data_IF_368481600635
#
_entry.id   IF_368481600635
#
_cell.length_a   1.000
_cell.length_b   1.000
_cell.length_c   1.000
_cell.angle_alpha   90.00
_cell.angle_beta   90.00
_cell.angle_gamma   90.00
#
_symmetry.space_group_name_H-M   'P 1'
#
loop_
_entity.id
_entity.type
_entity.pdbx_description
1 polymer ?
#
# COMPACT_ATOMS: atom_id res chain seq x y z
N UNK A 1 22.26 35.25 18.19
CA UNK A 1 22.36 33.26 18.10
C UNK A 1 21.43 32.67 17.75
N UNK A 2 21.56 31.19 17.09
CA UNK A 2 20.68 30.38 16.82
C UNK A 2 19.37 30.40 17.35
N UNK A 3 18.56 29.97 16.03
CA UNK A 3 16.99 29.48 16.64
C UNK A 3 16.77 28.23 17.09
N UNK A 4 15.71 28.39 17.52
CA UNK A 4 15.08 26.69 18.07
C UNK A 4 13.76 26.47 17.67
N UNK A 5 13.31 26.72 16.55
CA UNK A 5 11.90 26.38 16.27
C UNK A 5 12.05 24.54 15.88
N UNK A 6 11.45 24.25 17.15
CA UNK A 6 11.18 22.73 17.54
C UNK A 6 9.72 22.29 16.59
N UNK A 7 10.27 21.28 15.91
CA UNK A 7 9.43 20.56 14.78
C UNK A 7 8.25 19.91 15.63
N UNK A 8 7.12 21.21 15.48
CA UNK A 8 5.99 20.13 15.75
C UNK A 8 5.42 19.19 15.16
N UNK A 9 5.36 17.82 15.41
CA UNK A 9 4.52 16.39 14.78
C UNK A 9 3.19 16.76 14.86
N UNK A 10 2.85 16.94 13.25
CA UNK A 10 1.70 16.99 13.03
C UNK A 10 1.24 15.53 12.58
N UNK A 11 1.10 14.83 14.12
CA UNK A 11 0.11 13.62 13.62
C UNK A 11 -1.66 13.92 14.45
N UNK A 12 -2.52 13.34 13.11
CA UNK A 12 -3.58 13.29 13.89
C UNK A 12 -4.46 14.92 13.97
N UNK A 13 -4.63 15.07 13.25
CA UNK A 13 -5.95 15.87 12.83
C UNK A 13 -6.66 15.96 11.69
N UNK A 14 -7.75 15.59 11.40
CA UNK A 14 -8.44 16.03 10.39
C UNK A 14 -8.67 14.82 9.03
N UNK A 15 -9.37 13.88 9.62
CA UNK A 15 -9.95 13.04 8.50
C UNK A 15 -11.57 13.69 8.18
N UNK A 16 -12.60 14.57 8.76
CA UNK A 16 -13.62 15.08 8.79
C UNK A 16 -13.10 16.00 8.14
N UNK A 17 -12.66 17.24 7.86
CA UNK A 17 -12.06 18.56 6.95
C UNK A 17 -11.90 18.07 5.62
N UNK A 18 -10.84 17.13 5.42
CA UNK A 18 -10.19 16.66 4.14
C UNK A 18 -11.18 16.54 3.26
N UNK A 19 -12.23 16.24 3.32
CA UNK A 19 -13.17 15.49 2.40
C UNK A 19 -14.25 16.56 1.72
N UNK A 20 -14.24 17.90 2.63
CA UNK A 20 -15.38 19.05 2.58
C UNK A 20 -14.47 20.16 1.55
N UNK A 21 -13.15 19.96 1.61
CA UNK A 21 -12.50 20.67 0.81
C UNK A 21 -12.14 20.68 -0.28
N UNK A 22 -12.95 19.13 -1.12
CA UNK A 22 -13.06 19.03 -2.45
C UNK A 22 -14.37 19.50 -2.73
N UNK A 23 -15.41 19.47 -2.08
CA UNK A 23 -16.53 20.51 -2.80
C UNK A 23 -16.36 21.44 -3.19
N UNK A 24 -15.76 22.70 -2.52
CA UNK A 24 -16.44 24.18 -2.34
C UNK A 24 -15.19 25.19 -3.67
N UNK A 25 -14.60 24.47 -4.63
CA UNK A 25 -14.22 25.85 -6.00
C UNK A 25 -15.09 25.84 -6.99
N UNK A 26 -15.78 27.00 -6.34
CA UNK A 26 -16.85 28.40 -7.48
C UNK A 26 -15.75 28.51 -8.63
N UNK A 27 -15.72 28.59 -9.65
CA UNK A 27 -15.28 28.39 -10.88
C UNK A 27 -15.14 30.73 -11.25
N UNK A 28 -14.21 30.80 -10.62
CA UNK A 28 -13.95 32.34 -11.36
C UNK A 28 -13.01 31.74 -12.81
N UNK A 29 -13.31 32.54 -13.69
CA UNK A 29 -13.02 32.31 -15.36
C UNK A 29 -11.68 32.96 -15.20
N UNK A 30 -10.31 31.60 -15.39
CA UNK A 30 -8.81 31.86 -15.76
C UNK A 30 -8.49 30.97 -16.22
N UNK A 31 -7.82 30.61 -17.80
CA UNK A 31 -7.57 29.58 -18.08
C UNK A 31 -7.37 28.25 -17.22
N UNK A 32 -8.77 27.30 -17.21
CA UNK A 32 -8.68 26.21 -16.30
C UNK A 32 -7.09 25.53 -16.65
N UNK A 33 -6.74 25.07 -15.27
CA UNK A 33 -5.51 24.63 -14.65
C UNK A 33 -5.82 22.43 -15.53
N UNK A 34 -4.91 21.86 -15.73
CA UNK A 34 -5.52 20.61 -16.23
C UNK A 34 -4.36 20.00 -15.77
N UNK A 35 -4.96 18.53 -14.88
CA UNK A 35 -4.18 17.59 -14.95
C UNK A 35 -3.41 16.77 -16.03
N UNK A 36 -2.06 16.71 -16.69
CA UNK A 36 -1.64 15.74 -17.36
C UNK A 36 -0.92 14.99 -17.13
N UNK A 37 -0.63 13.92 -17.90
CA UNK A 37 0.29 12.56 -17.84
C UNK A 37 0.06 12.08 -16.35
N UNK A 38 -0.90 12.22 -15.56
CA UNK A 38 -1.26 11.97 -14.68
C UNK A 38 -1.00 9.96 -14.43
N UNK A 39 -0.10 9.40 -13.83
CA UNK A 39 -0.32 8.10 -13.70
C UNK A 39 0.23 7.79 -12.17
N UNK A 40 -0.23 6.12 -11.94
CA UNK A 40 -0.21 5.70 -10.50
C UNK A 40 0.80 4.66 -10.27
N UNK A 41 1.91 4.13 -9.93
CA UNK A 41 2.64 2.99 -9.71
C UNK A 41 2.46 2.30 -8.56
N UNK A 42 2.45 1.20 -8.58
CA UNK A 42 2.50 -0.06 -7.36
C UNK A 42 4.27 -0.30 -7.04
N UNK A 43 4.72 -0.11 -6.61
CA UNK A 43 6.48 -1.12 -6.53
C UNK A 43 5.77 -2.13 -5.02
N UNK A 44 5.64 -3.33 -5.58
CA UNK A 44 5.75 -4.85 -4.63
C UNK A 44 6.61 -4.48 -3.72
N UNK A 45 7.94 -4.60 -4.44
CA UNK A 45 9.04 -4.90 -3.39
C UNK A 45 9.09 -4.27 -2.57
N UNK A 46 9.07 -2.87 -2.77
CA UNK A 46 9.07 -1.34 -1.23
C UNK A 46 7.87 -1.47 -0.72
N UNK A 47 6.75 -1.73 -1.11
CA UNK A 47 5.63 -1.39 -0.79
C UNK A 47 5.74 -0.13 -1.13
N UNK A 48 5.21 0.44 -1.76
CA UNK A 48 5.19 2.12 -2.24
C UNK A 48 5.02 2.22 -3.23
N UNK A 49 3.36 3.50 -3.47
CA UNK A 49 2.52 3.72 -4.64
C UNK A 49 3.85 5.16 -4.72
N UNK A 50 3.60 5.21 -6.17
CA UNK A 50 4.26 6.84 -6.74
C UNK A 50 3.22 7.33 -7.45
N UNK A 51 2.97 8.29 -7.24
CA UNK A 51 1.86 9.22 -7.80
C UNK A 51 2.76 10.12 -8.96
N UNK A 52 2.53 10.44 -9.96
CA UNK A 52 3.09 11.68 -10.90
C UNK A 52 2.25 12.44 -12.04
N UNK A 53 2.29 13.58 -12.13
CA UNK A 53 1.40 14.24 -13.56
C UNK A 53 1.71 15.12 -13.06
N UNK A 54 1.57 16.53 -14.14
CA UNK A 54 1.93 17.51 -14.19
C UNK A 54 0.71 17.98 -14.43
N UNK A 55 0.19 19.88 -13.63
CA UNK A 55 -0.28 20.50 -13.91
C UNK A 55 0.11 21.83 -14.87
N UNK A 56 -0.50 21.96 -15.58
CA UNK A 56 -0.52 23.03 -17.14
C UNK A 56 -0.14 24.41 -16.59
N UNK A 57 -0.46 25.12 -15.63
CA UNK A 57 -0.17 25.98 -14.89
C UNK A 57 1.09 26.44 -14.91
N UNK A 58 1.86 25.58 -14.41
CA UNK A 58 3.38 25.74 -14.06
C UNK A 58 3.59 25.40 -12.87
N UNK A 59 5.02 26.15 -12.43
CA UNK A 59 5.29 26.44 -11.01
C UNK A 59 4.50 27.03 -9.56
N UNK A 60 4.82 26.49 -8.66
CA UNK A 60 3.83 27.41 -7.50
C UNK A 60 2.19 26.95 -7.35
N UNK A 61 1.99 26.11 -7.98
CA UNK A 61 0.42 25.20 -7.58
C UNK A 61 0.45 24.46 -6.72
N UNK A 62 -0.30 24.70 -6.09
CA UNK A 62 -1.19 23.29 -5.28
C UNK A 62 -2.10 22.45 -5.97
N UNK A 63 -1.21 21.07 -5.42
CA UNK A 63 -2.00 19.69 -6.32
C UNK A 63 -1.75 19.10 -4.31
N UNK A 64 -3.38 18.52 -4.73
CA UNK A 64 -4.31 17.74 -3.73
C UNK A 64 -4.08 16.51 -4.08
N UNK A 65 -3.80 15.27 -3.12
CA UNK A 65 -3.92 14.05 -3.64
C UNK A 65 -4.47 13.33 -2.55
N UNK A 66 -5.34 12.74 -3.10
CA UNK A 66 -5.76 11.49 -1.98
C UNK A 66 -6.16 10.21 -2.81
N UNK A 67 -5.88 8.70 -1.97
CA UNK A 67 -5.69 7.70 -1.96
C UNK A 67 -7.17 7.03 -0.88
N UNK A 68 -8.09 6.26 -1.91
CA UNK A 68 -9.11 5.69 -0.85
C UNK A 68 -9.16 4.23 -1.44
N UNK A 69 -9.38 3.86 -0.62
CA UNK A 69 -9.99 1.84 -0.73
C UNK A 69 -11.07 2.25 -1.77
N UNK A 70 -11.45 1.52 -2.57
CA UNK A 70 -12.20 1.30 -3.55
C UNK A 70 -13.08 0.01 -3.71
N UNK A 71 -14.48 -0.55 -3.25
CA UNK A 71 -14.88 -1.57 -4.17
C UNK A 71 -14.56 -1.85 -5.69
N UNK A 72 -14.25 -3.24 -5.86
CA UNK A 72 -13.52 -3.20 -7.32
C UNK A 72 -14.74 -3.77 -8.21
N UNK A 73 -16.05 -3.89 -7.50
CA UNK A 73 -17.02 -4.50 -8.35
C UNK A 73 -17.89 -3.45 -8.70
N UNK A 74 -18.06 -2.18 -8.03
CA UNK A 74 -18.64 -0.88 -7.81
C UNK A 74 -17.79 0.08 -8.30
N UNK A 75 -16.86 0.15 -7.84
CA UNK A 75 -15.58 1.60 -8.30
C UNK A 75 -16.14 2.36 -6.79
N UNK A 76 -16.88 2.19 -6.06
CA UNK A 76 -16.96 2.85 -5.17
C UNK A 76 -16.59 2.81 -3.68
N UNK A 77 -16.28 4.56 -2.93
CA UNK A 77 -15.01 4.57 -2.09
C UNK A 77 -16.18 3.92 -0.91
N UNK A 78 -14.40 2.77 -0.87
CA UNK A 78 -14.80 2.13 0.45
C UNK A 78 -14.41 3.24 1.63
N UNK A 79 -15.42 3.31 2.90
CA UNK A 79 -15.20 3.90 4.20
C UNK A 79 -14.98 5.49 3.50
N UNK A 80 -14.81 5.72 4.87
CA UNK A 80 -14.57 7.82 4.60
C UNK A 80 -13.27 8.29 4.76
N UNK A 81 -11.90 6.92 5.52
CA UNK A 81 -10.60 7.33 5.64
C UNK A 81 -9.93 7.26 4.84
N UNK A 82 -9.22 8.15 4.40
CA UNK A 82 -7.98 7.77 3.01
C UNK A 82 -6.90 7.44 3.64
N UNK A 83 -6.32 6.25 2.61
CA UNK A 83 -4.81 5.83 3.01
C UNK A 83 -4.22 6.71 3.06
N UNK A 84 -4.18 7.35 2.20
CA UNK A 84 -3.02 8.57 2.14
C UNK A 84 -3.48 10.06 1.53
N UNK A 85 -3.24 11.47 2.35
CA UNK A 85 -3.78 12.59 1.88
C UNK A 85 -2.53 13.47 2.25
N UNK A 86 -2.24 14.24 0.84
CA UNK A 86 -1.24 15.23 1.04
C UNK A 86 -1.21 16.51 -0.04
N UNK A 87 -0.91 17.36 -0.04
CA UNK A 87 -1.08 18.76 -0.36
C UNK A 87 0.60 19.15 -0.72
N UNK A 88 0.52 19.20 -1.82
CA UNK A 88 2.01 19.60 -2.41
C UNK A 88 1.71 21.00 -2.89
N UNK A 89 2.91 21.66 -3.38
CA UNK A 89 3.46 22.95 -3.98
C UNK A 89 4.04 22.61 -5.24
N UNK A 90 3.91 22.63 -6.58
CA UNK A 90 4.33 22.32 -7.78
C UNK A 90 5.85 23.46 -7.79
N UNK A 91 6.98 22.98 -7.67
CA UNK A 91 8.52 23.14 -7.86
C UNK A 91 9.20 23.56 -9.32
N UNK A 92 8.39 22.54 -10.08
CA UNK A 92 9.72 22.70 -11.65
C UNK A 92 8.43 23.07 -12.28
N UNK A 93 8.99 24.49 -13.19
CA UNK A 93 8.77 25.05 -14.13
C UNK A 93 7.76 24.72 -14.77
N UNK A 94 7.86 23.15 -15.01
CA UNK A 94 6.66 22.57 -16.50
C UNK A 94 5.18 22.25 -15.73
N UNK A 95 5.18 22.55 -14.12
CA UNK A 95 4.13 21.94 -12.97
C UNK A 95 4.14 20.33 -12.85
N UNK A 96 4.97 19.99 -12.89
CA UNK A 96 5.38 18.55 -12.75
C UNK A 96 5.63 17.95 -11.68
N UNK A 97 4.68 16.99 -10.84
CA UNK A 97 4.92 16.90 -9.79
C UNK A 97 4.84 15.26 -9.11
N UNK A 98 5.63 14.52 -8.51
CA UNK A 98 5.85 13.24 -7.71
C UNK A 98 5.52 13.14 -6.47
N UNK A 99 4.64 12.48 -6.12
CA UNK A 99 4.52 12.01 -4.60
C UNK A 99 4.91 10.62 -4.41
N UNK A 100 5.60 9.94 -3.32
CA UNK A 100 5.64 8.91 -2.73
C UNK A 100 5.40 8.60 -1.52
N UNK A 101 4.41 7.52 -1.31
CA UNK A 101 3.88 7.29 0.14
C UNK A 101 4.10 5.35 -0.11
N UNK A 102 3.81 4.88 1.15
CA UNK A 102 4.00 3.81 1.58
C UNK A 102 2.87 3.01 1.81
N UNK A 103 1.76 1.56 1.47
CA UNK A 103 1.18 1.45 1.89
C UNK A 103 0.90 0.89 3.25
N UNK A 104 -0.01 0.54 3.74
CA UNK A 104 -0.47 0.05 5.24
C UNK A 104 -0.09 -1.01 5.37
N UNK A 105 0.60 -2.09 5.83
CA UNK A 105 0.65 -3.78 5.30
C UNK A 105 -0.94 -4.17 5.73
N UNK A 106 -1.09 -5.28 4.55
CA UNK A 106 -2.16 -5.88 4.70
C UNK A 106 -3.52 -4.95 3.48
N UNK A 107 -3.06 -4.29 2.96
CA UNK A 107 -3.68 -3.22 2.48
C UNK A 107 -3.96 -3.73 1.12
N UNK A 108 -4.73 -5.15 0.73
CA UNK A 108 -4.84 -5.66 -0.81
C UNK A 108 -5.63 -5.27 -0.44
N UNK A 109 -6.34 -5.29 -2.51
CA UNK A 109 -7.53 -4.40 -2.79
C UNK A 109 -7.10 -3.69 -3.56
N UNK A 110 -8.40 -2.77 -4.34
CA UNK A 110 -8.61 -2.38 -5.18
C UNK A 110 -8.31 -0.32 -4.28
N UNK A 111 -7.75 0.39 -4.88
CA UNK A 111 -7.51 1.91 -4.64
C UNK A 111 -7.95 3.15 -6.06
N UNK A 112 -8.20 4.30 -5.21
CA UNK A 112 -8.25 5.00 -5.98
C UNK A 112 -7.50 6.27 -5.75
N UNK A 113 -6.94 6.74 -6.50
CA UNK A 113 -5.99 8.00 -6.28
C UNK A 113 -7.25 9.23 -6.80
N UNK A 114 -7.41 10.34 -6.08
CA UNK A 114 -8.23 11.41 -6.47
C UNK A 114 -7.20 12.00 -6.96
N UNK A 115 -6.48 13.48 -7.93
CA UNK A 115 -5.70 14.22 -8.34
C UNK A 115 -6.38 15.38 -8.40
N UNK A 116 -6.48 16.85 -7.81
CA UNK A 116 -6.97 17.91 -7.77
C UNK A 116 -6.02 18.86 -7.50
N UNK A 117 -6.25 20.37 -8.27
CA UNK A 117 -5.00 21.47 -7.70
C UNK A 117 -6.18 22.77 -8.05
N UNK A 118 -4.70 23.64 -7.95
CA UNK A 118 -5.05 25.18 -7.96
C UNK A 118 -6.02 25.66 -9.54
N UNK A 119 -7.51 26.25 -9.33
CA UNK A 119 -7.66 26.37 -10.98
C UNK A 119 -7.72 25.13 -11.61
N UNK A 120 -7.90 23.76 -11.22
CA UNK A 120 -8.22 22.69 -12.01
C UNK A 120 -9.64 22.36 -12.04
N UNK A 121 -10.28 22.38 -13.45
CA UNK A 121 -11.80 22.18 -13.67
C UNK A 121 -11.95 20.82 -13.65
N UNK A 122 -11.37 19.90 -13.91
CA UNK A 122 -11.72 18.24 -13.99
C UNK A 122 -11.18 18.12 -13.36
N UNK A 123 -11.09 16.94 -11.97
CA UNK A 123 -10.40 16.05 -11.52
C UNK A 123 -10.38 14.75 -11.95
N UNK A 124 -9.00 14.46 -11.75
CA UNK A 124 -8.11 12.97 -12.62
C UNK A 124 -8.20 11.75 -11.41
N UNK A 125 -8.62 11.07 -11.39
CA UNK A 125 -9.01 9.63 -10.65
C UNK A 125 -8.23 8.34 -11.63
N UNK A 126 -7.41 8.11 -10.72
CA UNK A 126 -6.27 7.02 -11.28
C UNK A 126 -6.81 6.00 -10.03
N UNK A 127 -7.34 4.51 -10.56
CA UNK A 127 -7.11 3.29 -10.31
C UNK A 127 -6.17 2.70 -9.97
N UNK A 128 -5.75 2.18 -9.25
CA UNK A 128 -4.63 0.67 -8.84
C UNK A 128 -4.78 -0.45 -8.10
N UNK A 129 -4.23 -1.56 -8.66
CA UNK A 129 -4.46 -2.88 -7.50
C UNK A 129 -3.51 -2.84 -6.55
N UNK A 130 -3.79 -3.27 -5.60
CA UNK A 130 -2.25 -3.82 -4.82
C UNK A 130 -2.87 -5.35 -4.35
N UNK A 131 -1.96 -6.11 -5.14
CA UNK A 131 -2.60 -7.79 -4.81
C UNK A 131 -2.20 -8.03 -3.56
N UNK A 132 -3.04 -8.58 -2.94
CA UNK A 132 -1.98 -9.50 -1.98
C UNK A 132 -0.55 -10.16 -2.25
N UNK A 133 0.28 -10.07 -1.23
CA UNK A 133 1.10 -10.78 -1.73
C UNK A 133 1.00 -11.99 -1.92
N UNK A 134 1.29 -12.37 -3.11
CA UNK A 134 1.67 -14.06 -3.35
C UNK A 134 2.65 -14.96 -2.34
N UNK A 135 2.20 -15.09 -1.49
CA UNK A 135 2.71 -15.48 -0.25
C UNK A 135 3.19 -17.07 -0.94
N UNK A 136 3.92 -17.94 -1.44
CA UNK A 136 4.34 -19.36 -0.97
C UNK A 136 4.48 -19.61 0.00
N UNK A 137 3.49 -20.22 0.98
CA UNK A 137 3.28 -20.84 2.15
C UNK A 137 5.12 -21.50 2.29
N UNK A 138 5.52 -21.71 3.34
CA UNK A 138 7.34 -22.26 2.98
C UNK A 138 8.14 -21.33 2.78
N UNK A 139 8.05 -20.72 1.79
CA UNK A 139 9.14 -19.47 1.70
C UNK A 139 9.31 -18.45 2.17
N UNK A 140 10.05 -18.59 3.37
CA UNK A 140 9.64 -17.28 4.00
C UNK A 140 10.54 -16.09 3.68
N UNK A 141 11.55 -16.85 2.97
CA UNK A 141 12.92 -15.74 2.46
C UNK A 141 12.54 -14.97 1.10
N UNK A 142 11.62 -15.45 0.62
CA UNK A 142 10.80 -15.14 -0.95
C UNK A 142 11.83 -14.74 -1.74
N UNK A 143 12.58 -15.81 -2.14
CA UNK A 143 13.30 -16.33 -3.05
C UNK A 143 12.58 -17.14 -4.21
N UNK A 144 11.27 -17.77 -4.34
CA UNK A 144 10.56 -18.79 -4.61
C UNK A 144 10.79 -20.08 -4.38
N UNK A 145 11.61 -20.31 -3.88
CA UNK A 145 11.90 -22.28 -3.48
C UNK A 145 11.85 -22.30 -1.83
N UNK A 146 11.17 -23.33 -1.81
CA UNK A 146 10.87 -23.69 -0.27
C UNK A 146 12.12 -24.68 0.13
N UNK A 147 12.61 -24.29 1.23
CA UNK A 147 14.17 -25.06 1.48
C UNK A 147 14.28 -24.98 2.77
N UNK A 148 15.23 -25.87 3.32
CA UNK A 148 15.74 -25.61 4.89
C UNK A 148 16.20 -24.44 5.20
N UNK A 149 16.69 -23.66 4.81
CA UNK A 149 16.85 -22.36 5.09
C UNK A 149 15.72 -21.46 5.53
N UNK A 150 14.60 -21.58 4.94
CA UNK A 150 13.02 -20.82 5.42
C UNK A 150 13.00 -21.55 7.15
N UNK A 151 12.84 -22.93 7.17
CA UNK A 151 12.38 -23.81 8.32
C UNK A 151 13.61 -22.97 9.62
N UNK A 152 14.89 -22.44 9.06
CA UNK A 152 15.89 -22.20 9.87
C UNK A 152 15.88 -20.61 10.17
N UNK A 153 14.59 -19.60 9.28
CA UNK A 153 14.51 -18.23 9.82
C UNK A 153 13.33 -18.73 10.78
N UNK A 154 12.32 -19.72 10.24
CA UNK A 154 11.37 -19.79 11.27
C UNK A 154 12.32 -19.98 12.81
N UNK A 155 12.74 -20.83 13.16
CA UNK A 155 13.33 -21.43 14.14
C UNK A 155 14.08 -20.42 15.10
N UNK A 156 14.50 -19.65 14.04
CA UNK A 156 15.18 -17.90 14.11
C UNK A 156 14.62 -16.95 14.78
N UNK A 157 13.10 -16.83 14.36
CA UNK A 157 12.11 -16.44 14.50
C UNK A 157 11.17 -16.71 16.07
N UNK A 158 11.21 -18.06 15.88
CA UNK A 158 10.74 -18.75 17.51
C UNK A 158 11.65 -18.45 18.64
N UNK A 159 12.93 -18.07 18.37
CA UNK A 159 13.60 -17.87 19.51
C UNK A 159 14.17 -16.52 19.69
N UNK A 160 13.39 -16.04 19.02
CA UNK A 160 13.31 -14.16 18.72
C UNK A 160 14.63 -13.60 18.62
N UNK A 161 15.90 -13.97 17.59
CA UNK A 161 16.78 -13.96 17.27
C UNK A 161 16.71 -12.65 16.18
N UNK A 162 15.12 -13.03 15.30
CA UNK A 162 15.15 -12.18 14.14
C UNK A 162 13.69 -12.09 13.83
N UNK A 163 13.13 -10.98 13.90
CA UNK A 163 11.50 -10.40 13.51
C UNK A 163 11.14 -10.70 12.27
N UNK A 164 9.91 -10.88 11.70
CA UNK A 164 9.65 -10.96 10.87
C UNK A 164 8.73 -10.27 10.44
N UNK A 165 8.48 -9.48 9.14
CA UNK A 165 7.45 -8.77 8.33
C UNK A 165 5.88 -9.92 8.09
N UNK A 166 5.23 -9.09 7.93
CA UNK A 166 3.69 -9.60 7.95
C UNK A 166 3.52 -10.95 7.29
N UNK A 167 4.08 -10.65 5.70
CA UNK A 167 4.60 -11.60 4.65
C UNK A 167 5.26 -12.83 5.15
N UNK A 168 6.10 -12.52 6.01
CA UNK A 168 7.55 -13.84 6.24
C UNK A 168 6.58 -14.37 7.21
N UNK A 169 5.33 -13.78 8.24
CA UNK A 169 4.81 -14.36 9.43
C UNK A 169 3.62 -15.55 8.86
N UNK A 170 2.80 -14.84 7.37
CA UNK A 170 1.82 -15.56 6.37
C UNK A 170 2.79 -16.66 5.89
N UNK A 171 4.23 -16.64 5.52
CA UNK A 171 4.80 -17.21 4.34
C UNK A 171 5.38 -18.38 5.71
N UNK A 172 5.72 -18.02 6.71
CA UNK A 172 5.68 -19.45 8.22
C UNK A 172 4.89 -20.12 8.51
N UNK A 173 3.67 -19.17 8.57
CA UNK A 173 2.29 -20.49 9.71
C UNK A 173 1.91 -21.17 8.69
N UNK A 174 2.61 -22.15 7.84
CA UNK A 174 2.22 -23.40 7.01
C UNK A 174 1.43 -24.18 7.59
N UNK A 175 1.34 -24.49 9.08
CA UNK A 175 0.04 -25.11 9.75
C UNK A 175 -1.20 -24.76 9.88
N UNK A 176 -1.18 -23.12 10.15
CA UNK A 176 -2.28 -22.14 10.13
C UNK A 176 -3.54 -22.05 11.35
N UNK A 177 -2.59 -22.05 12.05
CA UNK A 177 -3.09 -21.89 13.79
C UNK A 177 -2.76 -20.44 14.02
N UNK A 178 -2.17 -19.58 13.52
CA UNK A 178 -1.67 -18.35 13.92
C UNK A 178 -0.53 -18.04 14.32
N UNK A 179 0.19 -19.08 14.82
CA UNK A 179 1.60 -18.98 15.23
C UNK A 179 2.63 -19.37 14.77
N UNK A 180 3.55 -18.48 15.16
CA UNK A 180 4.76 -19.04 14.69
C UNK A 180 5.93 -20.08 15.22
N UNK A 181 5.87 -21.27 15.00
CA UNK A 181 6.43 -22.49 16.30
C UNK A 181 7.34 -23.13 15.39
N UNK A 182 7.87 -24.39 16.01
CA UNK A 182 8.78 -24.96 15.75
C UNK A 182 8.16 -26.07 14.85
N UNK A 183 7.06 -26.19 15.02
CA UNK A 183 6.04 -26.87 14.22
C UNK A 183 5.43 -26.45 12.77
N UNK A 184 5.78 -25.09 12.14
CA UNK A 184 5.81 -24.81 11.11
C UNK A 184 6.92 -25.11 10.54
N UNK A 185 8.36 -25.05 11.22
CA UNK A 185 9.58 -25.16 11.07
C UNK A 185 10.07 -26.82 10.33
N UNK A 186 9.33 -27.85 11.13
CA UNK A 186 9.47 -29.21 10.50
C UNK A 186 8.24 -29.39 9.43
N UNK A 187 7.61 -28.73 8.96
CA UNK A 187 6.80 -29.00 8.30
C UNK A 187 7.68 -28.20 7.09
N UNK A 188 7.62 -27.08 6.75
CA UNK A 188 8.77 -26.70 5.94
C UNK A 188 9.59 -28.31 5.69
N UNK A 189 10.82 -28.36 6.58
CA UNK A 189 11.47 -29.94 6.43
C UNK A 189 11.09 -31.05 5.60
N UNK A 190 9.71 -30.95 6.07
CA UNK A 190 9.07 -32.03 5.55
C UNK A 190 8.73 -31.92 4.20
N UNK A 191 8.31 -30.67 3.93
CA UNK A 191 8.18 -30.34 2.47
C UNK A 191 9.28 -30.66 1.86
N UNK A 192 10.38 -30.07 2.10
CA UNK A 192 11.57 -29.87 1.00
C UNK A 192 12.29 -31.88 0.96
N UNK A 193 12.03 -32.19 1.88
CA UNK A 193 12.47 -33.54 1.66
C UNK A 193 11.09 -34.94 1.11
N UNK A 194 10.02 -33.91 0.46
CA UNK A 194 8.81 -34.63 -0.10
C UNK A 194 8.20 -35.66 0.39
N UNK A 195 8.31 -35.56 2.13
CA UNK A 195 7.28 -35.95 3.37
C UNK A 195 5.81 -35.83 2.82
N UNK A 196 5.96 -34.35 2.30
CA UNK A 196 4.40 -34.05 2.72
C UNK A 196 4.68 -33.25 1.42
N UNK A 197 3.21 -33.16 0.18
CA UNK A 197 3.01 -32.57 -1.35
C UNK A 197 2.42 -31.28 -1.21
N UNK A 198 1.84 -30.87 0.28
CA UNK A 198 0.96 -29.68 0.62
C UNK A 198 1.20 -29.34 1.97
N UNK A 199 0.97 -28.53 2.42
CA UNK A 199 1.08 -27.62 4.07
C UNK A 199 -0.65 -28.13 4.20
N UNK A 200 -1.08 -28.11 5.49
CA UNK A 200 -2.07 -28.14 5.93
C UNK A 200 -3.00 -26.50 6.02
N UNK A 201 -2.08 -25.80 5.94
CA UNK A 201 -2.43 -24.40 5.59
C UNK A 201 -3.77 -24.38 4.06
N UNK A 202 -3.11 -25.22 3.25
CA UNK A 202 -3.26 -24.76 2.05
C UNK A 202 -4.45 -25.78 1.88
N UNK A 203 -4.56 -26.69 2.75
CA UNK A 203 -5.95 -27.83 2.73
C UNK A 203 -7.23 -26.91 3.17
N UNK A 204 -6.97 -26.14 3.98
CA UNK A 204 -8.00 -25.54 4.57
C UNK A 204 -8.63 -24.18 3.80
N UNK A 205 -7.56 -23.53 2.66
CA UNK A 205 -8.33 -22.93 2.13
C UNK A 205 -9.20 -22.98 0.71
N UNK A 206 -9.52 -24.31 0.88
CA UNK A 206 -10.15 -25.00 -0.17
C UNK A 206 -11.65 -25.06 0.64
N UNK A 207 -11.63 -24.92 1.50
CA UNK A 207 -13.15 -25.11 2.39
C UNK A 207 -14.33 -24.08 2.33
N UNK A 208 -13.69 -22.69 2.08
CA UNK A 208 -14.58 -21.38 1.87
C UNK A 208 -14.89 -20.49 0.49
N UNK A 209 -14.99 -21.51 -0.15
CA UNK A 209 -15.83 -21.46 -1.98
C UNK A 209 -17.11 -21.99 -1.98
N UNK A 210 -18.08 -22.14 -0.69
CA UNK A 210 -19.32 -22.63 -1.07
C UNK A 210 -20.57 -22.73 -0.26
N UNK A 211 -20.53 -20.91 -0.34
CA UNK A 211 -22.37 -20.57 0.22
C UNK A 211 -22.46 -19.72 -0.24
#
# INVERSE_FOLDING_TARGET
MKGIFKKRTLKKIAGGIAIFILIMALSTSALAAEIKDAAVTYDKSTNTVTVTGKISTGAGKQVTLLCLPIDEETGEVEGSDPIYIDQITTKNADGSFSVKFKMPDNAAGSYVVRISGTGVSQRVSVIFSVDEPSVLYGDVNGDGEIAAGDAILVLRNTVGLITFTDAQKIAADVNGDGEIAAGDAILILRYTVGLIDKFPVESRANYGGGN
#
